data_IF_811117727269
#
_entry.id   IF_811117727269
#
_cell.length_a   1.000
_cell.length_b   1.000
_cell.length_c   1.000
_cell.angle_alpha   90.00
_cell.angle_beta   90.00
_cell.angle_gamma   90.00
#
_symmetry.space_group_name_H-M   'P 1'
#
loop_
_entity.id
_entity.type
_entity.pdbx_description
1 polymer ?
#
# COMPACT_ATOMS: atom_id res chain seq x y z
N UNK A 1 -19.34 31.69 52.34
CA UNK A 1 -20.10 32.70 52.00
C UNK A 1 -19.07 33.92 50.27
N UNK A 2 -18.89 33.60 49.72
CA UNK A 2 -20.38 33.36 48.35
C UNK A 2 -19.10 33.48 47.14
N UNK A 3 -18.39 32.39 46.47
CA UNK A 3 -19.39 31.89 44.70
C UNK A 3 -19.02 32.87 43.83
N UNK A 4 -17.99 32.48 43.19
CA UNK A 4 -17.74 32.79 41.66
C UNK A 4 -17.26 31.76 40.98
N UNK A 5 -18.18 30.68 40.46
CA UNK A 5 -18.93 30.76 39.13
C UNK A 5 -17.47 30.65 37.84
N UNK A 6 -17.21 29.90 37.51
CA UNK A 6 -16.63 29.49 35.88
C UNK A 6 -17.26 28.48 35.46
N UNK A 7 -18.41 28.71 34.58
CA UNK A 7 -19.23 27.73 33.99
C UNK A 7 -18.30 27.29 32.43
N UNK A 8 -18.03 25.83 32.62
CA UNK A 8 -17.26 25.30 30.97
C UNK A 8 -18.37 24.75 30.47
N UNK A 9 -18.52 25.40 28.72
CA UNK A 9 -18.99 25.38 27.93
C UNK A 9 -19.73 23.59 27.35
N UNK A 10 -20.57 23.22 27.91
CA UNK A 10 -21.53 21.64 27.38
C UNK A 10 -21.09 22.13 25.98
N UNK A 11 -20.57 21.19 25.25
CA UNK A 11 -20.31 20.64 24.17
C UNK A 11 -22.10 19.43 23.81
N UNK A 12 -23.04 20.08 23.72
CA UNK A 12 -24.06 19.13 23.22
C UNK A 12 -23.52 18.26 22.05
N UNK A 13 -23.71 17.06 21.68
CA UNK A 13 -23.46 15.87 20.50
C UNK A 13 -24.95 15.44 20.34
N UNK A 14 -25.88 16.41 19.86
CA UNK A 14 -26.95 16.24 19.40
C UNK A 14 -26.93 15.14 18.02
N UNK A 15 -26.88 13.89 18.74
CA UNK A 15 -27.88 12.67 17.77
C UNK A 15 -28.94 13.24 16.89
N UNK A 16 -29.83 12.70 15.71
CA UNK A 16 -30.68 12.74 14.99
C UNK A 16 -30.10 13.76 13.58
N UNK A 17 -29.84 12.91 12.66
CA UNK A 17 -30.95 12.97 11.45
C UNK A 17 -30.41 11.39 10.70
N UNK A 18 -31.28 10.05 11.09
CA UNK A 18 -30.73 9.39 10.26
C UNK A 18 -32.73 8.77 10.27
N UNK A 19 -33.71 9.71 8.92
CA UNK A 19 -34.71 9.78 8.54
C UNK A 19 -35.53 9.56 7.32
N UNK A 20 -34.45 10.34 6.10
CA UNK A 20 -34.74 11.00 5.16
C UNK A 20 -33.79 10.47 3.88
N UNK A 21 -33.37 8.88 4.19
CA UNK A 21 -32.87 7.95 2.95
C UNK A 21 -33.84 6.92 2.32
N UNK A 22 -35.40 6.85 2.75
CA UNK A 22 -36.53 6.15 2.37
C UNK A 22 -37.34 5.87 1.99
N UNK A 23 -37.20 7.34 1.37
CA UNK A 23 -38.32 7.44 0.52
C UNK A 23 -38.18 8.35 -1.09
N UNK A 24 -37.42 7.99 -1.35
CA UNK A 24 -36.89 8.16 -3.36
C UNK A 24 -37.24 7.56 -4.32
N UNK A 25 -36.88 6.29 -4.16
CA UNK A 25 -36.56 5.28 -4.93
C UNK A 25 -38.25 4.37 -5.61
N UNK A 26 -39.54 5.17 -5.27
CA UNK A 26 -40.84 4.65 -5.75
C UNK A 26 -41.40 5.76 -6.49
N UNK A 27 -41.24 6.48 -7.28
CA UNK A 27 -42.28 6.48 -8.25
C UNK A 27 -42.53 6.79 -9.49
N UNK A 28 -43.17 6.82 -10.08
CA UNK A 28 -43.34 6.75 -11.77
C UNK A 28 -42.31 5.31 -12.69
N UNK A 29 -42.95 4.69 -13.96
CA UNK A 29 -44.48 4.77 -14.45
C UNK A 29 -44.72 4.29 -15.18
N UNK A 30 -46.02 3.29 -15.66
CA UNK A 30 -46.70 2.40 -16.30
C UNK A 30 -46.93 2.01 -17.45
N UNK A 31 -46.81 0.90 -18.63
CA UNK A 31 -48.53 0.75 -18.55
C UNK A 31 -48.33 -0.64 -19.04
N UNK A 32 -49.54 -1.58 -18.74
CA UNK A 32 -50.46 -2.93 -19.41
C UNK A 32 -49.31 -4.18 -19.99
N UNK A 33 -50.48 -5.09 -20.37
CA UNK A 33 -51.49 -6.04 -19.74
C UNK A 33 -51.13 -7.58 -20.01
N UNK A 34 -52.10 -8.26 -19.36
CA UNK A 34 -52.67 -9.56 -19.24
C UNK A 34 -51.97 -10.43 -18.47
N UNK A 35 -52.76 -11.22 -17.97
CA UNK A 35 -53.46 -12.60 -17.65
C UNK A 35 -52.45 -13.84 -16.70
N UNK A 36 -53.30 -13.85 -15.87
CA UNK A 36 -53.75 -15.34 -14.91
C UNK A 36 -52.84 -16.18 -14.17
N UNK A 37 -53.52 -16.03 -13.26
CA UNK A 37 -53.56 -17.44 -12.21
C UNK A 37 -52.64 -18.47 -12.26
N UNK A 38 -52.28 -18.16 -10.88
CA UNK A 38 -51.81 -20.04 -10.03
C UNK A 38 -51.45 -19.28 -8.58
N UNK A 39 -52.23 -19.93 -7.60
CA UNK A 39 -51.83 -20.06 -6.35
C UNK A 39 -50.84 -21.26 -5.91
N UNK A 40 -49.49 -20.55 -5.19
CA UNK A 40 -48.51 -21.43 -4.32
C UNK A 40 -47.60 -20.22 -3.52
N UNK A 41 -47.56 -19.78 -2.70
CA UNK A 41 -46.48 -18.97 -1.98
C UNK A 41 -47.01 -18.73 -0.36
N UNK A 42 -47.24 -19.31 0.45
CA UNK A 42 -47.10 -19.07 2.19
C UNK A 42 -45.28 -19.57 2.51
N UNK A 43 -44.73 -18.27 2.62
CA UNK A 43 -43.59 -18.48 3.74
C UNK A 43 -42.73 -18.61 2.91
N UNK A 44 -42.36 -16.82 2.74
CA UNK A 44 -41.38 -16.53 1.70
C UNK A 44 -41.60 -14.60 2.06
N UNK A 45 -41.60 -14.74 3.56
CA UNK A 45 -41.19 -12.64 3.53
C UNK A 45 -40.37 -12.93 4.61
N UNK A 46 -39.50 -13.77 5.00
CA UNK A 46 -38.57 -13.41 5.93
C UNK A 46 -37.16 -13.36 4.86
N UNK A 47 -36.59 -12.73 4.48
CA UNK A 47 -35.40 -12.87 3.71
C UNK A 47 -34.91 -11.08 3.20
N UNK A 48 -35.72 -10.49 3.30
CA UNK A 48 -35.06 -9.28 2.81
C UNK A 48 -34.37 -8.09 4.35
N UNK A 49 -35.45 -8.15 4.96
CA UNK A 49 -35.09 -7.35 6.53
C UNK A 49 -33.74 -7.71 7.09
N UNK A 50 -34.00 -9.24 7.16
CA UNK A 50 -33.08 -10.02 7.67
C UNK A 50 -31.43 -10.15 6.96
N UNK A 51 -31.69 -9.67 5.77
CA UNK A 51 -30.42 -9.91 4.71
C UNK A 51 -30.11 -8.11 4.75
N UNK A 52 -30.93 -7.11 5.00
CA UNK A 52 -30.72 -5.84 4.99
C UNK A 52 -29.81 -5.97 6.84
N UNK A 53 -30.22 -6.63 7.61
CA UNK A 53 -29.86 -6.13 9.11
C UNK A 53 -28.47 -6.90 9.42
N UNK A 54 -28.50 -7.88 8.16
CA UNK A 54 -26.59 -8.52 8.61
C UNK A 54 -25.98 -7.73 7.72
N UNK A 55 -26.16 -6.88 6.41
CA UNK A 55 -25.80 -6.41 6.01
C UNK A 55 -25.31 -5.05 6.47
N UNK A 56 -25.80 -4.58 6.95
CA UNK A 56 -25.71 -3.05 8.28
C UNK A 56 -25.23 -3.37 8.98
N UNK A 57 -25.21 -4.38 9.60
CA UNK A 57 -24.57 -4.85 10.60
C UNK A 57 -23.05 -5.37 10.41
N UNK A 58 -22.65 -6.11 9.24
CA UNK A 58 -21.56 -6.60 8.84
C UNK A 58 -20.75 -4.83 8.63
N UNK A 59 -21.34 -4.44 7.84
CA UNK A 59 -21.00 -2.64 7.34
C UNK A 59 -20.41 -2.20 8.67
N UNK A 60 -21.54 -2.00 9.77
CA UNK A 60 -21.00 -1.62 11.13
C UNK A 60 -20.06 -1.64 11.82
N UNK A 61 -20.06 -3.39 11.67
CA UNK A 61 -18.91 -3.89 12.21
C UNK A 61 -17.70 -3.83 11.67
N UNK A 62 -17.46 -3.85 10.56
CA UNK A 62 -16.25 -3.43 9.40
C UNK A 62 -15.81 -1.92 9.49
N UNK A 63 -16.82 -0.83 9.76
CA UNK A 63 -16.39 0.45 10.52
C UNK A 63 -15.88 0.37 11.80
N UNK A 64 -16.25 -0.25 12.59
CA UNK A 64 -15.66 -0.79 13.54
C UNK A 64 -14.31 -1.72 13.69
N UNK A 65 -14.07 -2.43 12.74
CA UNK A 65 -13.00 -3.19 12.75
C UNK A 65 -11.49 -1.92 12.20
N UNK A 66 -11.80 -1.03 12.00
CA UNK A 66 -11.00 0.01 11.54
C UNK A 66 -11.44 0.99 11.57
N UNK A 67 -11.58 0.89 13.60
CA UNK A 67 -11.35 2.73 14.31
C UNK A 67 -10.14 2.18 14.85
N UNK A 68 -9.11 2.03 14.01
CA UNK A 68 -7.30 2.53 14.45
C UNK A 68 -7.47 3.58 14.10
N UNK A 69 -7.36 4.11 15.52
CA UNK A 69 -6.95 6.02 15.80
C UNK A 69 -5.55 5.95 14.47
N UNK A 70 -5.30 6.47 13.28
CA UNK A 70 -4.29 7.25 13.11
C UNK A 70 -3.28 5.97 13.13
N UNK A 71 -2.81 5.93 11.73
CA UNK A 71 -1.95 4.86 11.38
C UNK A 71 -0.32 5.49 10.93
N UNK A 72 -0.23 6.86 11.15
CA UNK A 72 1.14 6.87 10.80
C UNK A 72 1.79 8.08 11.83
N UNK A 73 3.23 7.25 11.77
CA UNK A 73 3.71 8.23 12.76
C UNK A 73 4.90 8.94 12.09
N UNK A 74 5.56 10.19 12.33
CA UNK A 74 6.37 10.70 11.65
C UNK A 74 7.47 10.84 13.08
N UNK A 75 8.47 9.88 12.70
CA UNK A 75 9.85 10.02 13.81
C UNK A 75 10.38 11.41 14.10
N UNK A 76 11.07 11.51 15.08
CA UNK A 76 12.08 12.59 14.78
C UNK A 76 12.96 12.14 14.20
N UNK A 77 13.30 13.19 13.54
CA UNK A 77 14.96 12.59 12.48
C UNK A 77 15.88 13.63 12.75
N UNK A 78 17.15 13.65 12.08
CA UNK A 78 17.79 15.00 12.35
C UNK A 78 18.59 14.50 10.69
N UNK A 79 19.08 15.92 9.80
CA UNK A 79 19.45 15.68 8.66
C UNK A 79 20.78 15.68 8.84
N UNK A 80 21.41 15.14 8.11
CA UNK A 80 22.60 14.74 7.57
C UNK A 80 23.10 14.43 6.29
N UNK A 81 24.19 15.04 6.28
CA UNK A 81 24.83 15.00 4.61
C UNK A 81 24.80 13.46 4.49
N UNK A 82 24.65 13.98 2.74
CA UNK A 82 24.56 12.04 2.41
C UNK A 82 25.66 12.52 0.87
N UNK A 83 27.14 12.05 1.24
CA UNK A 83 27.83 12.74 0.09
C UNK A 83 27.77 11.53 -0.87
N UNK A 84 27.42 10.44 -1.11
CA UNK A 84 27.76 8.70 -1.78
C UNK A 84 26.27 8.95 -2.70
N UNK A 85 25.15 9.78 -1.90
CA UNK A 85 24.17 9.72 -3.29
C UNK A 85 24.45 10.53 -4.40
N UNK A 86 24.20 9.80 -5.56
CA UNK A 86 24.13 10.12 -6.93
C UNK A 86 22.87 9.61 -7.86
N UNK A 87 22.61 10.82 -8.46
CA UNK A 87 20.78 10.61 -9.16
C UNK A 87 22.12 10.92 -10.59
N UNK A 88 21.83 9.62 -11.31
CA UNK A 88 21.89 9.79 -12.96
C UNK A 88 21.15 10.25 -13.76
N UNK A 89 19.94 10.92 -13.39
CA UNK A 89 19.21 11.69 -14.41
C UNK A 89 19.56 13.36 -13.64
N UNK A 90 19.96 13.65 -12.21
CA UNK A 90 20.44 15.19 -12.40
C UNK A 90 21.64 15.37 -13.04
N UNK A 91 22.22 14.43 -12.69
CA UNK A 91 24.35 14.54 -13.14
C UNK A 91 24.13 14.83 -14.76
N UNK A 92 23.07 13.80 -15.72
CA UNK A 92 22.75 13.91 -16.86
C UNK A 92 22.07 15.28 -17.90
N UNK A 93 21.31 16.29 -16.79
CA UNK A 93 20.98 17.46 -16.57
C UNK A 93 21.52 18.41 -16.65
N UNK A 94 22.73 18.35 -15.73
CA UNK A 94 23.87 19.38 -15.10
C UNK A 94 23.39 20.01 -14.15
N UNK A 95 22.57 19.26 -13.07
CA UNK A 95 21.46 20.06 -12.20
C UNK A 95 22.86 19.68 -10.82
N UNK A 96 23.15 20.16 -10.35
CA UNK A 96 24.01 20.36 -8.81
C UNK A 96 22.80 20.18 -7.59
N UNK A 97 23.30 19.02 -7.45
CA UNK A 97 22.25 19.03 -5.64
C UNK A 97 23.63 18.44 -4.60
N UNK A 98 22.69 18.40 -3.30
CA UNK A 98 23.47 17.37 -1.87
C UNK A 98 22.82 16.84 -1.83
N UNK A 99 23.34 15.68 -1.97
CA UNK A 99 22.86 14.36 -1.16
C UNK A 99 22.85 14.55 0.04
N UNK A 100 21.88 13.94 0.95
CA UNK A 100 20.35 14.27 1.91
C UNK A 100 20.65 13.14 2.79
N UNK A 101 20.25 12.90 4.22
CA UNK A 101 19.80 11.42 4.73
C UNK A 101 18.82 12.25 6.02
N UNK A 102 17.42 11.71 6.51
CA UNK A 102 16.83 11.95 7.52
C UNK A 102 17.13 11.02 8.20
N UNK A 103 18.11 11.11 9.31
CA UNK A 103 18.02 9.95 9.89
C UNK A 103 17.32 10.10 11.53
N UNK A 104 16.31 8.82 11.76
CA UNK A 104 15.40 8.74 12.53
C UNK A 104 15.79 7.75 13.79
N UNK A 105 17.58 7.16 13.55
CA UNK A 105 18.02 7.11 15.02
C UNK A 105 17.87 5.63 15.54
N UNK A 106 17.25 5.75 17.25
CA UNK A 106 16.68 4.68 17.76
C UNK A 106 14.98 4.45 17.30
N UNK A 107 14.36 5.46 16.43
CA UNK A 107 12.51 4.93 16.34
C UNK A 107 12.86 4.27 15.45
N UNK A 108 14.09 3.32 14.36
CA UNK A 108 14.20 2.87 13.15
C UNK A 108 14.38 1.45 14.31
N UNK A 109 13.53 0.38 13.60
CA UNK A 109 13.80 -1.18 14.54
C UNK A 109 15.03 -1.64 14.00
N UNK A 110 15.75 -1.36 12.68
CA UNK A 110 17.67 -1.69 12.49
C UNK A 110 18.18 -0.11 11.87
N UNK A 111 19.46 -0.10 12.26
CA UNK A 111 20.34 0.67 11.79
C UNK A 111 20.53 0.96 10.07
N UNK A 112 20.27 -0.07 9.57
CA UNK A 112 20.32 0.02 8.09
C UNK A 112 18.76 0.52 7.77
N UNK A 113 17.84 0.81 8.38
CA UNK A 113 16.27 1.54 8.50
C UNK A 113 16.44 2.82 8.77
N UNK A 114 17.22 3.11 9.22
CA UNK A 114 17.26 4.88 9.86
C UNK A 114 17.59 5.86 8.81
N UNK A 115 17.48 5.78 8.25
CA UNK A 115 18.56 6.52 6.92
C UNK A 115 16.94 6.67 5.83
N UNK A 116 16.69 7.59 5.78
CA UNK A 116 15.28 7.84 4.43
C UNK A 116 16.46 8.89 3.98
N UNK A 117 16.75 8.85 2.45
CA UNK A 117 17.72 9.90 2.18
C UNK A 117 16.70 11.02 0.75
N UNK A 118 16.99 11.78 0.16
CA UNK A 118 16.66 12.81 -0.64
C UNK A 118 17.91 13.36 -1.35
N UNK A 119 17.82 14.44 -1.98
CA UNK A 119 18.74 14.90 -2.66
C UNK A 119 18.20 16.53 -2.36
N UNK A 120 19.37 17.87 -2.12
CA UNK A 120 18.48 19.33 -2.20
C UNK A 120 19.03 19.85 -3.41
N UNK A 121 18.61 20.30 -4.44
CA UNK A 121 18.67 21.33 -5.83
C UNK A 121 18.99 22.69 -5.61
N UNK A 122 18.54 22.88 -4.03
CA UNK A 122 18.43 24.48 -4.14
C UNK A 122 17.66 25.17 -5.03
N UNK A 123 18.01 26.20 -4.82
CA UNK A 123 16.61 27.03 -5.95
C UNK A 123 16.57 26.66 -7.73
N UNK A 124 15.97 26.74 -8.38
CA UNK A 124 16.05 26.32 -9.74
C UNK A 124 15.52 27.77 -10.47
N UNK A 125 15.58 27.70 -12.10
CA UNK A 125 15.20 28.31 -12.66
C UNK A 125 14.36 27.46 -13.24
N UNK A 126 13.20 28.32 -13.94
CA UNK A 126 11.75 27.07 -14.67
C UNK A 126 12.30 26.01 -15.22
N UNK A 127 13.35 26.44 -16.54
CA UNK A 127 13.71 24.98 -17.22
C UNK A 127 14.10 23.91 -16.72
N UNK A 128 14.94 24.39 -15.32
CA UNK A 128 15.65 23.06 -14.62
C UNK A 128 14.43 22.91 -13.97
N UNK A 129 13.62 23.21 -13.26
CA UNK A 129 12.33 22.53 -12.80
C UNK A 129 11.52 21.71 -13.83
N UNK A 130 11.24 22.31 -14.84
CA UNK A 130 10.02 21.24 -15.65
C UNK A 130 10.96 20.13 -15.99
N UNK A 131 12.41 20.29 -16.39
CA UNK A 131 13.44 19.10 -16.83
C UNK A 131 13.52 18.11 -15.60
N UNK A 132 13.33 18.03 -14.25
CA UNK A 132 13.76 17.43 -13.34
C UNK A 132 12.43 17.24 -13.25
N UNK A 133 11.09 17.78 -12.93
CA UNK A 133 10.11 17.16 -12.79
C UNK A 133 9.09 16.22 -14.21
N UNK A 134 10.08 16.25 -15.43
CA UNK A 134 9.64 15.72 -16.14
C UNK A 134 10.49 14.44 -16.30
N UNK A 135 11.36 14.18 -15.68
CA UNK A 135 12.65 13.21 -15.52
C UNK A 135 12.24 11.94 -14.58
N UNK A 136 11.69 12.78 -13.25
CA UNK A 136 11.24 11.89 -11.85
C UNK A 136 10.03 11.88 -12.05
N UNK A 137 8.78 12.28 -12.99
CA UNK A 137 7.43 12.13 -12.95
C UNK A 137 7.06 11.16 -13.85
N UNK A 138 8.10 10.72 -15.24
CA UNK A 138 7.62 11.00 -16.12
C UNK A 138 7.11 9.19 -16.30
N UNK A 139 7.22 8.19 -15.33
CA UNK A 139 7.10 6.95 -15.25
C UNK A 139 5.12 6.66 -14.69
N UNK A 140 4.55 7.80 -13.93
CA UNK A 140 3.68 8.63 -13.48
C UNK A 140 2.77 9.14 -14.21
N UNK A 141 1.22 8.50 -14.57
CA UNK A 141 -0.10 9.50 -14.70
C UNK A 141 -0.31 11.10 -13.62
N UNK A 142 -0.02 10.21 -12.24
CA UNK A 142 -0.57 10.85 -11.29
C UNK A 142 0.36 12.59 -11.30
N UNK A 143 1.73 11.94 -11.50
CA UNK A 143 3.07 13.15 -11.73
C UNK A 143 2.84 14.26 -9.99
N UNK A 144 4.03 14.59 -10.24
CA UNK A 144 3.95 15.57 -9.06
C UNK A 144 3.26 16.99 -9.56
N UNK A 145 2.68 17.66 -8.80
CA UNK A 145 1.46 18.27 -8.73
C UNK A 145 2.50 19.98 -7.89
N UNK A 146 3.60 19.77 -7.65
CA UNK A 146 4.48 20.93 -7.24
C UNK A 146 4.83 21.83 -8.06
N UNK A 147 4.59 23.09 -7.41
CA UNK A 147 4.59 24.22 -8.51
C UNK A 147 6.21 25.00 -8.89
N UNK A 148 6.60 25.32 -9.60
CA UNK A 148 7.75 26.28 -9.48
C UNK A 148 7.54 27.63 -8.63
N UNK A 149 8.44 28.52 -8.27
CA UNK A 149 8.31 29.43 -7.63
C UNK A 149 9.43 29.93 -7.27
N UNK A 150 9.63 31.45 -8.10
CA UNK A 150 11.38 32.38 -7.97
C UNK A 150 11.76 31.92 -6.59
N UNK A 151 12.85 31.33 -6.32
CA UNK A 151 13.72 31.39 -4.80
C UNK A 151 13.37 30.12 -4.26
N UNK A 152 12.18 29.62 -4.52
CA UNK A 152 11.93 28.11 -3.65
C UNK A 152 13.36 27.21 -3.36
N UNK A 153 13.62 26.89 -2.86
CA UNK A 153 14.20 25.70 -2.68
C UNK A 153 13.87 24.20 -2.64
N UNK A 154 14.29 23.27 -3.84
CA UNK A 154 13.63 21.66 -4.35
C UNK A 154 14.51 21.34 -3.72
N UNK A 155 13.67 19.92 -3.72
CA UNK A 155 14.12 18.91 -3.32
C UNK A 155 14.08 17.47 -4.38
N UNK A 156 14.62 16.19 -4.10
CA UNK A 156 13.93 15.29 -5.09
C UNK A 156 12.63 15.01 -4.91
N UNK A 157 11.95 14.96 -3.55
CA UNK A 157 10.92 14.24 -3.41
C UNK A 157 9.35 14.88 -3.55
N UNK A 158 10.01 16.59 -3.97
CA UNK A 158 9.47 17.81 -4.87
C UNK A 158 9.22 17.35 -6.48
N UNK A 159 9.56 16.28 -6.97
CA UNK A 159 9.81 16.12 -8.58
C UNK A 159 9.08 14.21 -8.48
N UNK A 160 8.51 13.51 -7.07
CA UNK A 160 7.82 12.21 -7.12
C UNK A 160 6.71 12.24 -7.44
N UNK A 161 6.27 11.19 -7.50
CA UNK A 161 4.90 10.87 -7.59
C UNK A 161 4.07 11.49 -6.14
N UNK A 162 2.46 11.89 -6.15
CA UNK A 162 1.91 12.40 -5.24
C UNK A 162 2.32 10.78 -3.80
N UNK A 163 1.97 10.08 -4.06
CA UNK A 163 2.16 8.84 -3.05
C UNK A 163 3.36 8.87 -2.19
N UNK A 164 4.16 8.81 -2.86
CA UNK A 164 5.94 9.09 -2.48
C UNK A 164 5.97 9.74 -1.80
N UNK A 165 5.64 11.32 -1.83
CA UNK A 165 6.14 12.66 -1.17
C UNK A 165 5.35 12.83 0.19
N UNK A 166 3.69 11.89 0.14
CA UNK A 166 3.37 11.89 1.27
C UNK A 166 3.62 10.93 2.21
N UNK A 167 4.01 9.93 2.05
CA UNK A 167 4.62 8.97 2.82
C UNK A 167 5.92 8.54 3.33
N UNK A 168 6.64 9.28 2.78
CA UNK A 168 8.03 9.13 2.65
C UNK A 168 8.63 9.85 4.66
N UNK A 169 9.50 8.96 4.55
CA UNK A 169 10.06 9.29 6.22
C UNK A 169 9.28 8.91 7.51
N UNK A 170 7.75 8.46 6.63
CA UNK A 170 6.80 8.22 7.91
C UNK A 170 7.04 6.41 8.17
N UNK A 171 6.59 6.40 9.14
CA UNK A 171 6.62 4.76 9.89
C UNK A 171 5.26 4.34 9.82
N UNK A 172 4.58 3.52 9.57
CA UNK A 172 3.27 3.10 10.01
C UNK A 172 2.89 1.78 11.08
N UNK A 173 2.17 2.36 12.05
CA UNK A 173 1.79 1.93 13.29
C UNK A 173 0.92 0.53 13.06
N UNK A 174 1.33 -0.57 13.06
CA UNK A 174 0.66 -1.52 13.10
C UNK A 174 -0.50 -1.97 14.24
N UNK A 175 -1.83 -2.12 14.06
CA UNK A 175 -2.84 -2.46 15.13
C UNK A 175 -3.39 -3.80 15.18
N UNK A 176 -3.89 -4.62 16.14
CA UNK A 176 -4.62 -5.87 15.99
C UNK A 176 -5.81 -5.85 16.91
N UNK A 177 -6.93 -6.50 16.44
CA UNK A 177 -7.68 -6.59 16.57
C UNK A 177 -8.74 -8.03 16.89
N UNK A 178 -8.98 -8.21 17.72
CA UNK A 178 -9.65 -9.90 17.87
C UNK A 178 -11.19 -9.49 17.08
N UNK A 179 -11.08 -10.70 16.32
CA UNK A 179 -12.48 -10.59 15.45
C UNK A 179 -13.73 -11.50 15.99
N UNK A 180 -14.76 -11.65 15.95
CA UNK A 180 -15.01 -13.04 16.56
C UNK A 180 -16.00 -13.39 14.99
N UNK A 181 -16.18 -14.83 14.52
CA UNK A 181 -16.91 -15.33 13.36
C UNK A 181 -16.18 -14.96 12.15
N UNK A 182 -14.74 -14.99 11.83
CA UNK A 182 -13.64 -14.72 11.05
C UNK A 182 -13.16 -16.49 11.00
N UNK A 183 -12.98 -17.14 9.97
CA UNK A 183 -12.92 -18.74 9.98
C UNK A 183 -11.50 -19.63 10.34
N UNK A 184 -11.22 -20.37 11.03
CA UNK A 184 -10.21 -21.42 11.11
C UNK A 184 -10.23 -22.25 10.66
N UNK A 185 -8.84 -22.79 9.95
CA UNK A 185 -8.60 -23.71 9.60
C UNK A 185 -8.23 -24.89 10.25
N UNK A 186 -8.07 -24.62 11.56
CA UNK A 186 -7.08 -25.39 12.26
C UNK A 186 -7.67 -26.56 12.71
N UNK A 187 -7.84 -27.68 12.16
CA UNK A 187 -7.88 -28.96 11.91
C UNK A 187 -9.12 -29.69 12.42
N UNK A 188 -9.98 -30.67 12.11
CA UNK A 188 -10.94 -31.78 12.45
C UNK A 188 -12.28 -31.35 12.65
N UNK A 189 -13.04 -31.98 12.16
CA UNK A 189 -14.64 -31.85 12.42
C UNK A 189 -15.37 -31.59 13.56
N UNK A 190 -14.95 -32.36 14.68
CA UNK A 190 -14.95 -32.48 15.68
C UNK A 190 -14.56 -31.18 16.93
N UNK A 191 -13.60 -30.33 16.57
CA UNK A 191 -13.10 -29.70 17.82
C UNK A 191 -13.42 -28.40 18.33
N UNK A 192 -14.76 -28.47 19.04
CA UNK A 192 -15.39 -27.75 19.24
C UNK A 192 -14.98 -26.63 19.96
N UNK A 193 -13.76 -27.23 20.81
CA UNK A 193 -12.75 -26.08 21.58
C UNK A 193 -12.12 -24.67 20.25
N UNK A 194 -12.29 -24.98 19.26
CA UNK A 194 -11.86 -24.22 17.94
C UNK A 194 -12.71 -22.91 17.46
N UNK A 195 -14.31 -23.49 17.51
CA UNK A 195 -15.50 -22.46 17.26
C UNK A 195 -15.24 -21.08 17.66
N UNK A 196 -14.53 -20.40 19.01
CA UNK A 196 -14.21 -19.55 19.87
C UNK A 196 -12.81 -19.02 19.63
N UNK A 197 -12.37 -19.63 18.90
CA UNK A 197 -10.66 -18.54 18.74
C UNK A 197 -10.86 -17.85 18.12
N UNK A 198 -10.69 -16.63 18.92
CA UNK A 198 -10.52 -15.56 18.76
C UNK A 198 -9.26 -15.44 17.36
N UNK A 199 -9.79 -14.73 16.36
CA UNK A 199 -9.19 -14.45 15.00
C UNK A 199 -8.28 -13.03 15.32
N UNK A 200 -7.57 -13.22 15.11
CA UNK A 200 -6.58 -11.66 15.40
C UNK A 200 -7.28 -11.00 13.70
N UNK A 201 -6.46 -9.77 13.19
CA UNK A 201 -6.97 -9.10 12.63
C UNK A 201 -5.43 -7.89 13.16
N UNK A 202 -4.68 -8.39 11.77
CA UNK A 202 -3.54 -7.25 11.76
C UNK A 202 -3.68 -6.09 10.96
N UNK A 203 -3.83 -5.02 11.43
CA UNK A 203 -3.53 -4.08 10.18
C UNK A 203 -2.26 -3.70 9.85
N UNK A 204 -1.35 -3.43 9.13
CA UNK A 204 -0.08 -3.30 8.54
C UNK A 204 0.74 -2.91 7.32
N UNK A 205 1.53 -2.71 7.14
CA UNK A 205 1.93 -1.95 5.46
C UNK A 205 3.08 -2.69 5.56
N UNK A 206 3.06 -3.35 4.75
CA UNK A 206 4.36 -4.21 3.96
C UNK A 206 5.25 -3.99 2.91
N UNK A 207 6.15 -3.92 1.89
CA UNK A 207 6.66 -3.58 0.52
C UNK A 207 6.01 -3.88 -0.34
N UNK A 208 5.37 -5.06 -0.05
CA UNK A 208 4.72 -5.77 -1.46
C UNK A 208 3.48 -4.62 -1.74
N UNK A 209 2.67 -4.37 -0.60
CA UNK A 209 1.17 -3.71 -0.75
C UNK A 209 1.32 -2.55 -1.25
N UNK A 210 2.35 -1.67 -0.31
CA UNK A 210 3.12 -0.21 -1.30
C UNK A 210 3.60 -0.12 -2.58
N UNK A 211 4.49 -1.24 -2.81
CA UNK A 211 5.26 -1.16 -4.59
C UNK A 211 3.55 -1.50 -5.40
N UNK A 212 2.67 -2.14 -5.01
CA UNK A 212 1.91 -2.41 -5.94
C UNK A 212 1.04 -0.98 -6.01
N UNK A 213 0.58 -0.48 -4.87
CA UNK A 213 -0.32 0.80 -4.69
C UNK A 213 0.63 2.06 -5.51
N UNK A 214 1.75 2.60 -5.40
CA UNK A 214 2.60 3.16 -6.24
C UNK A 214 2.41 2.84 -8.03
N UNK A 215 2.06 1.09 -8.02
CA UNK A 215 2.14 1.20 -9.89
C UNK A 215 0.45 1.55 -10.05
N UNK A 216 0.05 1.14 -9.11
CA UNK A 216 -1.44 0.96 -9.25
C UNK A 216 -1.75 2.64 -9.34
N UNK A 217 -1.32 3.76 -8.71
CA UNK A 217 -0.99 5.06 -8.87
C UNK A 217 -0.69 5.34 -9.70
N UNK A 218 0.24 5.25 -10.34
CA UNK A 218 1.04 5.57 -11.64
C UNK A 218 0.13 5.11 -12.66
N UNK A 219 -0.39 4.11 -12.80
CA UNK A 219 -1.15 3.73 -14.35
C UNK A 219 -2.86 4.70 -13.41
N UNK A 220 -3.29 5.16 -12.81
CA UNK A 220 -4.69 5.63 -11.86
C UNK A 220 -4.38 7.15 -11.82
N UNK A 221 -4.68 8.01 -12.45
CA UNK A 221 -4.63 9.38 -12.20
C UNK A 221 -5.46 9.80 -11.27
N UNK A 222 -6.84 9.06 -10.86
CA UNK A 222 -7.66 9.49 -10.44
C UNK A 222 -7.69 9.04 -9.43
N UNK A 223 -7.02 8.34 -8.83
CA UNK A 223 -6.68 7.86 -7.74
C UNK A 223 -6.06 8.63 -6.47
N UNK A 224 -7.25 9.19 -5.86
CA UNK A 224 -6.61 10.31 -4.62
C UNK A 224 -6.06 9.29 -3.04
N UNK A 225 -6.61 8.03 -2.85
CA UNK A 225 -6.81 7.30 -2.26
C UNK A 225 -5.53 6.58 -2.00
N UNK A 226 -5.14 5.97 -0.79
CA UNK A 226 -3.92 5.12 -0.28
C UNK A 226 -4.37 4.09 0.16
N UNK A 227 -3.99 2.83 -0.81
CA UNK A 227 -4.23 1.86 0.00
C UNK A 227 -2.86 1.21 0.88
N UNK A 228 -3.14 1.37 2.12
CA UNK A 228 -2.47 0.19 3.07
C UNK A 228 -2.52 -1.46 2.97
N UNK A 229 -1.53 -1.91 2.31
CA UNK A 229 -2.04 -3.76 2.03
C UNK A 229 -1.12 -4.24 2.69
N UNK A 230 -0.98 -5.69 3.22
CA UNK A 230 -0.27 -6.40 3.57
C UNK A 230 -0.61 -8.06 2.79
N UNK A 231 0.04 -8.58 2.21
CA UNK A 231 -0.29 -9.31 1.37
C UNK A 231 0.32 -10.99 1.81
N UNK A 232 -0.22 -11.95 1.77
CA UNK A 232 0.17 -13.27 1.41
C UNK A 232 1.60 -13.32 0.09
N UNK A 233 2.47 -13.60 0.91
CA UNK A 233 3.86 -13.93 0.26
C UNK A 233 3.64 -14.49 -1.38
N UNK A 234 2.74 -15.65 -1.23
CA UNK A 234 2.19 -15.82 -2.74
C UNK A 234 1.61 -15.29 -3.45
N UNK A 235 0.47 -14.37 -3.08
CA UNK A 235 -0.41 -13.51 -3.68
C UNK A 235 0.75 -12.36 -4.45
N UNK A 236 1.78 -11.78 -3.68
CA UNK A 236 2.27 -11.22 -4.37
C UNK A 236 3.27 -11.29 -5.17
N UNK A 237 4.21 -12.68 -4.85
CA UNK A 237 4.27 -13.48 -6.03
C UNK A 237 3.73 -13.34 -7.41
N UNK A 238 2.37 -13.57 -7.26
CA UNK A 238 1.47 -13.90 -8.45
C UNK A 238 1.60 -13.00 -8.97
N UNK A 239 0.74 -11.54 -8.41
CA UNK A 239 0.93 -9.75 -8.70
C UNK A 239 2.22 -9.39 -9.38
N UNK A 240 3.58 -9.69 -8.97
CA UNK A 240 4.65 -8.98 -9.69
C UNK A 240 4.96 -10.12 -10.48
N UNK A 241 5.05 -11.63 -10.86
CA UNK A 241 4.94 -11.69 -11.92
C UNK A 241 4.02 -12.59 -12.89
N UNK A 242 3.04 -12.34 -12.85
CA UNK A 242 1.66 -12.95 -13.96
C UNK A 242 2.14 -11.94 -14.89
N UNK A 243 1.10 -11.72 -15.72
CA UNK A 243 0.89 -11.67 -17.30
C UNK A 243 0.85 -10.04 -17.43
N UNK A 244 1.09 -9.06 -16.42
CA UNK A 244 1.49 -7.66 -16.69
C UNK A 244 2.57 -7.27 -16.38
N UNK A 245 3.26 -8.40 -16.21
CA UNK A 245 4.77 -7.78 -16.52
C UNK A 245 6.22 -8.55 -16.56
N UNK A 246 6.92 -7.57 -17.68
CA UNK A 246 7.64 -8.59 -18.27
C UNK A 246 9.24 -8.07 -17.30
N UNK A 247 10.08 -9.72 -17.45
CA UNK A 247 11.35 -9.34 -16.71
C UNK A 247 12.08 -8.91 -17.39
N UNK A 248 12.71 -7.47 -17.05
CA UNK A 248 13.75 -6.89 -17.48
C UNK A 248 15.21 -7.80 -17.50
N UNK A 249 15.65 -8.01 -16.16
CA UNK A 249 16.45 -8.64 -15.92
C UNK A 249 16.44 -9.33 -14.81
N UNK A 250 17.23 -10.18 -14.31
CA UNK A 250 17.33 -11.03 -13.56
C UNK A 250 18.84 -11.75 -13.15
N UNK A 251 19.39 -11.26 -11.97
CA UNK A 251 20.58 -12.11 -11.51
C UNK A 251 20.67 -13.84 -11.29
N UNK A 252 19.79 -14.40 -11.34
CA UNK A 252 20.07 -16.18 -11.48
C UNK A 252 20.20 -15.99 -12.96
N UNK A 253 20.19 -15.42 -14.02
CA UNK A 253 20.65 -15.45 -15.24
C UNK A 253 21.98 -14.94 -15.33
N UNK A 254 22.11 -14.06 -14.79
CA UNK A 254 23.30 -12.89 -14.88
C UNK A 254 23.91 -12.36 -13.43
N UNK A 255 24.75 -13.20 -13.11
CA UNK A 255 25.40 -12.66 -11.33
C UNK A 255 26.06 -11.80 -11.94
N UNK A 256 26.49 -11.01 -12.82
CA UNK A 256 27.67 -10.05 -13.18
C UNK A 256 26.85 -8.77 -12.55
N UNK A 257 25.24 -8.53 -12.54
CA UNK A 257 24.42 -7.00 -12.39
C UNK A 257 24.70 -6.95 -10.87
N UNK A 258 24.75 -8.07 -10.12
CA UNK A 258 25.04 -7.83 -8.57
C UNK A 258 26.53 -6.48 -8.15
N UNK A 259 27.71 -6.66 -9.03
CA UNK A 259 28.57 -5.96 -9.06
C UNK A 259 29.16 -5.25 -9.92
N UNK A 260 28.22 -5.03 -11.47
CA UNK A 260 28.36 -4.10 -12.23
C UNK A 260 26.93 -3.31 -12.50
N UNK A 261 27.38 -2.07 -11.89
CA UNK A 261 26.71 -0.60 -12.04
C UNK A 261 26.12 -0.24 -13.54
N UNK A 262 27.00 -0.42 -14.11
CA UNK A 262 26.54 -0.26 -15.56
C UNK A 262 25.83 -1.12 -16.24
N UNK A 263 25.96 -2.19 -16.29
CA UNK A 263 24.87 -3.37 -16.36
C UNK A 263 23.84 -3.39 -16.33
N UNK A 264 24.20 -3.35 -14.80
CA UNK A 264 22.32 -3.03 -13.81
C UNK A 264 22.02 -2.20 -14.33
N UNK A 265 22.27 -0.91 -14.84
CA UNK A 265 20.90 0.18 -14.60
C UNK A 265 21.03 0.63 -16.41
N UNK A 266 21.92 -0.18 -17.78
CA UNK A 266 21.50 -0.09 -18.79
C UNK A 266 20.12 -0.18 -19.58
N UNK A 267 19.42 -1.04 -18.83
CA UNK A 267 18.26 -1.48 -19.38
C UNK A 267 16.41 -0.43 -18.67
N UNK A 268 17.26 -0.26 -16.81
CA UNK A 268 16.32 0.03 -16.43
C UNK A 268 15.98 1.53 -15.88
N UNK A 269 14.26 1.66 -16.10
CA UNK A 269 13.93 3.26 -15.81
C UNK A 269 13.22 3.72 -14.76
N UNK A 270 12.83 4.50 -14.24
CA UNK A 270 11.93 4.87 -13.08
C UNK A 270 10.64 4.07 -12.56
N UNK A 271 9.73 3.63 -12.10
CA UNK A 271 9.06 2.75 -11.76
C UNK A 271 9.34 1.72 -12.45
N UNK A 272 10.33 0.92 -12.67
CA UNK A 272 10.64 -0.38 -12.51
C UNK A 272 10.93 -0.91 -10.81
N UNK A 273 10.22 -2.34 -10.90
CA UNK A 273 10.14 -2.53 -9.78
C UNK A 273 11.52 -3.71 -9.56
N UNK A 274 11.54 -3.74 -8.49
CA UNK A 274 13.03 -4.69 -8.34
C UNK A 274 12.55 -5.41 -7.11
N UNK A 275 12.26 -7.07 -7.30
CA UNK A 275 11.98 -7.79 -6.33
C UNK A 275 12.95 -8.95 -5.96
N UNK A 276 13.11 -8.78 -4.02
CA UNK A 276 14.55 -9.83 -4.01
C UNK A 276 13.45 -11.20 -3.33
N UNK A 277 13.99 -12.03 -3.86
CA UNK A 277 13.63 -13.43 -3.56
C UNK A 277 14.59 -14.20 -2.52
N UNK A 278 14.45 -15.29 -1.51
CA UNK A 278 15.63 -16.26 -1.13
C UNK A 278 14.80 -17.38 -1.26
N UNK A 279 15.63 -17.86 -2.18
CA UNK A 279 15.84 -19.93 -2.41
C UNK A 279 15.97 -19.97 -0.43
N UNK A 280 14.94 -20.93 0.26
CA UNK A 280 15.17 -21.70 1.25
C UNK A 280 15.80 -23.04 0.41
N UNK A 281 16.86 -23.31 1.30
CA UNK A 281 17.65 -25.15 0.57
C UNK A 281 16.95 -25.64 2.44
N UNK A 282 16.00 -25.80 1.85
CA UNK A 282 15.32 -27.16 2.49
C UNK A 282 14.69 -27.88 1.81
N UNK A 283 14.83 -29.15 1.99
CA UNK A 283 14.32 -30.18 1.52
C UNK A 283 13.73 -30.51 0.54
N UNK A 284 14.40 -31.06 -0.32
CA UNK A 284 13.79 -31.22 -2.12
C UNK A 284 13.03 -29.99 -3.14
N UNK A 285 12.39 -29.18 -2.22
CA UNK A 285 11.12 -28.38 -2.81
C UNK A 285 11.86 -26.99 -3.31
N UNK A 286 13.01 -27.13 -3.27
CA UNK A 286 13.51 -25.41 -4.09
C UNK A 286 12.25 -24.37 -3.85
N UNK A 287 12.20 -24.15 -2.69
CA UNK A 287 11.01 -23.09 -2.42
C UNK A 287 11.36 -21.41 -2.40
N UNK A 288 10.61 -20.53 -3.44
CA UNK A 288 11.23 -19.76 -3.50
C UNK A 288 10.29 -18.71 -2.58
N UNK A 289 11.01 -17.94 -1.96
CA UNK A 289 9.62 -17.16 -1.75
C UNK A 289 10.39 -15.68 -1.78
N UNK A 290 9.35 -14.33 -2.04
CA UNK A 290 9.79 -12.99 -1.75
C UNK A 290 9.81 -12.49 -0.88
N UNK A 291 11.00 -11.79 -0.54
CA UNK A 291 10.89 -11.53 0.61
C UNK A 291 10.94 -9.87 0.45
N UNK A 292 11.24 -9.11 -0.75
CA UNK A 292 10.83 -7.18 -0.66
C UNK A 292 11.09 -6.86 -1.93
N UNK A 293 9.87 -5.85 -2.19
CA UNK A 293 10.00 -5.25 -3.12
C UNK A 293 10.21 -4.12 -2.96
N UNK A 294 10.82 -3.15 -3.76
CA UNK A 294 11.26 -1.61 -3.86
C UNK A 294 10.76 -0.96 -5.54
N UNK A 295 10.90 0.00 -5.51
CA UNK A 295 10.33 0.72 -6.75
C UNK A 295 11.37 1.78 -7.22
N UNK A 296 12.18 1.55 -8.53
CA UNK A 296 13.06 2.23 -8.81
C UNK A 296 13.14 3.68 -9.45
N UNK A 297 13.49 4.77 -8.91
CA UNK A 297 13.20 6.01 -8.97
C UNK A 297 14.59 6.62 -9.89
N UNK A 298 15.46 6.08 -9.92
CA UNK A 298 17.04 6.85 -10.00
C UNK A 298 17.98 5.48 -10.07
N UNK A 299 19.01 5.67 -11.15
CA UNK A 299 20.36 4.56 -11.33
C UNK A 299 20.47 4.53 -9.68
N UNK A 300 20.56 3.44 -9.97
CA UNK A 300 20.08 2.62 -7.98
C UNK A 300 19.83 3.16 -6.95
N UNK A 301 18.68 3.97 -6.98
CA UNK A 301 18.29 5.07 -5.75
C UNK A 301 16.45 4.41 -6.26
N UNK A 302 16.17 3.34 -4.97
CA UNK A 302 14.54 2.83 -5.13
C UNK A 302 14.22 3.49 -3.87
N UNK A 303 12.59 3.64 -4.15
CA UNK A 303 11.81 3.55 -3.29
C UNK A 303 11.50 2.42 -2.49
N UNK A 304 11.29 2.20 -0.98
CA UNK A 304 10.93 1.17 -0.08
C UNK A 304 9.99 1.53 0.43
N UNK A 305 8.90 0.72 1.18
CA UNK A 305 8.49 0.51 2.29
C UNK A 305 9.83 -1.06 3.11
N UNK A 306 10.29 -0.19 4.32
CA UNK A 306 11.52 -1.53 4.20
C UNK A 306 10.97 -2.56 5.06
N UNK A 307 9.81 -3.35 4.60
CA UNK A 307 8.91 -4.15 5.37
C UNK A 307 7.91 -3.69 6.57
N UNK A 308 7.40 -4.95 6.91
CA UNK A 308 6.36 -5.15 7.75
C UNK A 308 6.26 -4.15 9.23
N UNK A 309 7.02 -3.48 9.61
CA UNK A 309 7.08 -3.48 10.92
C UNK A 309 6.84 -1.54 11.52
N UNK A 310 6.66 -1.68 12.74
CA UNK A 310 6.09 -0.05 12.90
C UNK A 310 7.33 0.93 13.06
N UNK A 311 8.55 0.17 12.79
CA UNK A 311 9.71 1.09 12.89
C UNK A 311 10.74 1.20 11.67
N UNK A 312 10.06 0.81 10.46
CA UNK A 312 9.81 0.71 9.35
C UNK A 312 9.98 1.83 8.09
N UNK A 313 10.38 2.90 8.07
CA UNK A 313 10.10 3.90 7.05
C UNK A 313 9.83 3.49 5.70
N UNK A 314 8.62 4.15 4.74
CA UNK A 314 9.00 4.78 3.74
C UNK A 314 9.70 5.17 3.28
N UNK A 315 11.38 5.21 2.03
CA UNK A 315 11.96 5.82 2.18
C UNK A 315 12.85 5.47 0.58
N UNK A 316 13.34 6.64 0.58
CA UNK A 316 14.47 6.15 -0.81
C UNK A 316 15.53 5.74 -0.20
N UNK A 317 16.42 5.10 -0.67
CA UNK A 317 17.28 4.02 -0.24
C UNK A 317 18.29 3.71 -1.78
N UNK A 318 19.67 3.09 -1.66
CA UNK A 318 20.69 3.05 -2.50
C UNK A 318 20.96 1.07 -2.86
N UNK A 319 21.42 1.23 -4.45
CA UNK A 319 21.89 -0.19 -3.91
C UNK A 319 22.60 -0.24 -2.95
N UNK A 320 23.66 0.29 -2.03
CA UNK A 320 24.25 -0.02 -1.49
C UNK A 320 23.70 -0.33 0.02
N UNK A 321 22.96 0.52 0.46
CA UNK A 321 21.70 0.21 1.44
C UNK A 321 20.76 -0.92 1.51
N UNK A 322 20.23 -1.00 0.74
CA UNK A 322 19.64 -2.41 0.06
C UNK A 322 20.73 -3.91 0.15
N UNK A 323 21.48 -3.66 -0.79
CA UNK A 323 22.74 -4.90 -0.46
C UNK A 323 22.96 -5.30 0.97
N UNK A 324 23.24 -4.22 2.02
CA UNK A 324 23.30 -4.15 3.18
C UNK A 324 22.23 -4.99 4.31
N UNK A 325 21.37 -4.74 3.78
CA UNK A 325 20.15 -5.39 4.09
C UNK A 325 19.75 -6.37 3.90
N UNK A 326 19.83 -6.64 2.42
CA UNK A 326 19.18 -8.00 1.71
C UNK A 326 20.43 -8.42 0.79
N UNK A 327 21.44 -9.09 1.46
CA UNK A 327 23.36 -9.75 1.06
C UNK A 327 23.02 -10.16 -0.27
N UNK A 328 23.53 -9.63 -1.49
CA UNK A 328 23.75 -10.80 -2.85
C UNK A 328 24.38 -12.40 -2.95
N UNK A 329 24.78 -12.59 -1.34
CA UNK A 329 25.06 -14.00 -1.30
C UNK A 329 23.95 -15.39 -0.59
N UNK A 330 22.91 -14.41 -0.25
CA UNK A 330 21.33 -15.05 0.01
C UNK A 330 20.61 -14.64 -0.52
N UNK A 331 20.18 -13.35 -1.27
CA UNK A 331 19.41 -13.02 -2.39
C UNK A 331 19.10 -12.96 -3.71
N UNK A 332 18.65 -13.86 -4.55
CA UNK A 332 18.24 -13.34 -5.48
C UNK A 332 17.39 -11.95 -6.12
N UNK A 333 17.97 -11.39 -7.13
CA UNK A 333 17.35 -9.66 -7.61
C UNK A 333 16.84 -10.15 -8.94
N UNK A 334 15.66 -9.46 -8.97
CA UNK A 334 14.90 -9.63 -10.62
C UNK A 334 14.55 -8.28 -10.69
N UNK A 335 14.66 -7.80 -11.87
CA UNK A 335 13.87 -6.51 -12.16
C UNK A 335 12.94 -6.59 -13.33
N UNK A 336 11.57 -6.02 -12.84
CA UNK A 336 10.35 -6.66 -13.92
C UNK A 336 9.80 -4.94 -14.25
N UNK A 337 9.15 -4.83 -15.22
CA UNK A 337 8.34 -3.81 -15.68
C UNK A 337 6.73 -3.93 -15.64
N UNK A 338 6.38 -3.02 -15.35
CA UNK A 338 4.41 -3.08 -15.65
C UNK A 338 4.30 -3.46 -17.17
N UNK A 339 3.90 -4.29 -17.73
CA UNK A 339 3.58 -3.88 -19.22
C UNK A 339 2.44 -2.62 -19.57
N UNK A 340 2.82 -1.53 -19.90
CA UNK A 340 1.61 -0.50 -19.82
C UNK A 340 1.36 -1.43 -21.67
N UNK A 341 0.13 -1.01 -21.58
CA UNK A 341 -1.25 -1.05 -22.61
C UNK A 341 -0.42 -0.46 -23.76
N UNK A 342 0.29 -1.30 -24.38
CA UNK A 342 1.25 -1.11 -25.86
C UNK A 342 -0.17 0.12 -26.44
N UNK A 343 -0.06 1.14 -26.83
CA UNK A 343 -1.17 1.89 -27.29
C UNK A 343 -1.85 1.04 -28.48
N UNK A 344 -0.94 0.47 -29.32
CA UNK A 344 -0.65 -0.36 -30.70
C UNK A 344 -0.80 -1.48 -30.69
N UNK A 345 -1.20 -2.44 -29.34
CA UNK A 345 -1.16 -3.62 -29.48
C UNK A 345 -2.75 -4.16 -29.58
N UNK A 346 -3.04 -4.94 -31.10
CA UNK A 346 -4.51 -5.26 -31.31
C UNK A 346 -5.41 -6.14 -30.53
N UNK A 347 -5.14 -6.67 -29.74
CA UNK A 347 -5.66 -7.58 -28.42
C UNK A 347 -5.58 -8.26 -27.08
N UNK A 348 -6.91 -7.85 -26.79
CA UNK A 348 -7.16 -8.74 -25.68
C UNK A 348 -7.05 -8.13 -24.35
N UNK A 349 -6.67 -7.10 -24.36
CA UNK A 349 -6.42 -6.23 -22.56
C UNK A 349 -6.47 -4.75 -22.63
N UNK A 350 -7.88 -4.84 -23.57
CA UNK A 350 -8.01 -2.79 -23.66
C UNK A 350 -8.55 -2.61 -22.24
N UNK A 351 -9.00 -3.21 -20.77
CA UNK A 351 -9.07 -2.36 -19.56
C UNK A 351 -8.09 -3.16 -18.39
N UNK A 352 -6.78 -3.52 -19.06
CA UNK A 352 -6.00 -3.46 -17.75
C UNK A 352 -5.76 -2.70 -17.52
N UNK A 353 -6.45 -1.59 -16.89
CA UNK A 353 -5.61 -0.73 -15.62
C UNK A 353 -5.23 -1.85 -14.54
N UNK A 354 -4.65 -1.36 -13.75
CA UNK A 354 -4.00 -2.14 -12.64
C UNK A 354 -4.98 -1.67 -11.70
N UNK A 355 -5.73 -3.42 -10.79
CA UNK A 355 -5.98 -3.73 -9.79
C UNK A 355 -5.95 -2.67 -8.67
N UNK A 356 -6.96 -2.12 -7.31
CA UNK A 356 -6.19 -1.68 -6.15
C UNK A 356 -5.78 -2.90 -5.28
N UNK A 357 -4.75 -2.52 -4.65
CA UNK A 357 -4.58 -3.78 -3.87
C UNK A 357 -4.88 -4.32 -3.12
N UNK A 358 -7.06 -3.94 -2.89
CA UNK A 358 -7.61 -4.52 -2.31
C UNK A 358 -8.51 -5.89 -2.64
N UNK A 359 -8.17 -5.40 -4.32
CA UNK A 359 -8.94 -6.68 -5.08
C UNK A 359 -7.43 -7.30 -5.41
N UNK A 360 -6.48 -7.28 -5.53
CA UNK A 360 -4.91 -7.78 -5.74
C UNK A 360 -4.29 -8.85 -4.52
N UNK A 361 -4.79 -8.58 -3.68
CA UNK A 361 -4.21 -9.15 -2.50
C UNK A 361 -5.31 -9.20 -1.51
N UNK A 362 -6.26 -9.27 -1.35
CA UNK A 362 -7.89 -9.90 -1.08
C UNK A 362 -7.59 -10.95 -1.39
N UNK A 363 -8.29 -11.76 -0.14
CA UNK A 363 -8.57 -13.31 0.55
C UNK A 363 -9.28 -13.59 -1.02
N UNK A 364 -10.53 -12.70 -1.85
CA UNK A 364 -10.89 -13.53 -3.43
C UNK A 364 -9.63 -14.15 -4.01
N UNK A 365 -8.71 -12.88 -4.42
CA UNK A 365 -7.07 -13.63 -5.69
C UNK A 365 -6.74 -15.19 -4.87
N UNK A 366 -7.03 -15.13 -3.59
CA UNK A 366 -5.99 -15.97 -2.94
C UNK A 366 -6.85 -17.91 -3.76
N UNK A 367 -8.12 -17.52 -3.37
CA UNK A 367 -9.49 -18.11 -4.00
C UNK A 367 -9.02 -18.67 -5.26
N UNK A 368 -9.20 -17.39 -6.34
CA UNK A 368 -9.33 -17.55 -7.42
C UNK A 368 -7.91 -18.09 -8.30
N UNK A 369 -6.50 -17.53 -7.65
CA UNK A 369 -5.26 -18.06 -8.20
C UNK A 369 -5.06 -19.74 -7.45
N UNK A 370 -5.55 -19.62 -6.67
CA UNK A 370 -5.20 -20.90 -5.90
C UNK A 370 -5.19 -22.24 -7.18
N UNK A 371 -4.41 -23.74 -6.89
CA UNK A 371 -4.44 -24.36 -7.81
C UNK A 371 -5.49 -25.11 -7.31
N UNK A 372 -6.47 -26.40 -7.79
CA UNK A 372 -7.26 -27.10 -7.25
C UNK A 372 -7.45 -27.69 -5.83
N UNK A 373 -6.18 -28.16 -5.68
CA UNK A 373 -5.67 -28.37 -4.29
C UNK A 373 -6.12 -27.60 -3.10
N UNK A 374 -5.34 -26.42 -3.14
CA UNK A 374 -5.73 -25.04 -2.32
C UNK A 374 -7.08 -24.28 -2.71
N UNK A 375 -7.60 -24.71 -4.02
CA UNK A 375 -9.09 -23.94 -3.54
C UNK A 375 -9.95 -25.35 -2.95
N UNK A 376 -9.59 -26.75 -2.89
CA UNK A 376 -10.69 -27.14 -1.39
C UNK A 376 -10.00 -27.07 -0.18
N UNK A 377 -8.79 -26.32 -0.09
CA UNK A 377 -8.46 -26.17 1.24
C UNK A 377 -8.93 -24.57 1.68
N UNK A 378 -9.20 -23.82 0.77
CA UNK A 378 -9.85 -22.83 0.92
C UNK A 378 -11.66 -22.43 0.76
N UNK A 379 -12.18 -23.77 0.01
CA UNK A 379 -13.35 -23.50 -0.41
C UNK A 379 -14.57 -22.79 0.36
N UNK A 380 -14.37 -23.01 1.96
CA UNK A 380 -15.57 -21.77 3.12
C UNK A 380 -14.70 -20.58 2.31
N UNK A 381 -13.80 -19.77 2.01
CA UNK A 381 -13.58 -18.47 2.15
C UNK A 381 -14.20 -18.06 0.88
N UNK A 382 -14.03 -18.66 -0.30
CA UNK A 382 -14.70 -18.60 -1.73
C UNK A 382 -16.96 -17.69 -1.06
N UNK A 383 -16.59 -18.35 0.49
CA UNK A 383 -18.49 -18.44 0.94
C UNK A 383 -18.26 -16.75 1.84
N UNK A 384 -17.45 -16.05 1.87
CA UNK A 384 -17.24 -14.59 2.34
C UNK A 384 -17.81 -13.88 0.94
N UNK A 385 -18.38 -12.78 1.68
CA UNK A 385 -19.13 -11.70 0.93
C UNK A 385 -17.96 -10.82 0.06
N UNK A 386 -17.88 -11.05 -1.34
CA UNK A 386 -16.96 -10.02 -1.98
C UNK A 386 -16.75 -8.76 -1.34
N UNK A 387 -17.29 -7.47 -0.70
CA UNK A 387 -17.01 -7.12 -0.26
C UNK A 387 -16.09 -6.60 1.18
N UNK A 388 -16.30 -8.23 1.59
CA UNK A 388 -15.40 -8.72 2.99
C UNK A 388 -14.03 -8.93 2.63
N UNK A 389 -13.87 -10.01 1.51
CA UNK A 389 -12.83 -10.80 0.87
C UNK A 389 -12.19 -9.65 1.04
N UNK A 390 -11.83 -8.80 -0.14
CA UNK A 390 -11.26 -7.16 -0.53
C UNK A 390 -10.71 -6.74 0.70
N UNK A 391 -11.02 -6.80 1.57
CA UNK A 391 -10.38 -6.00 2.65
C UNK A 391 -9.39 -7.27 3.80
N UNK A 392 -9.74 -8.30 3.30
CA UNK A 392 -8.77 -9.07 3.96
C UNK A 392 -7.50 -9.76 3.09
N UNK A 393 -6.35 -10.21 3.55
CA UNK A 393 -5.53 -10.90 3.02
C UNK A 393 -4.96 -11.74 4.24
N UNK A 394 -5.12 -13.55 3.80
CA UNK A 394 -4.66 -14.62 4.35
C UNK A 394 -3.53 -15.44 4.69
N UNK A 395 -2.93 -15.00 5.39
CA UNK A 395 -1.52 -16.47 5.96
C UNK A 395 -1.52 -17.63 6.39
N UNK A 396 -1.37 -18.34 6.01
CA UNK A 396 -1.30 -19.67 6.89
C UNK A 396 0.18 -20.32 6.88
N UNK A 397 0.03 -20.59 7.91
CA UNK A 397 1.36 -21.69 8.32
C UNK A 397 0.78 -23.64 8.49
N UNK A 398 1.79 -23.72 7.82
CA UNK A 398 1.34 -25.26 7.69
C UNK A 398 2.83 -26.27 8.20
N UNK A 399 2.32 -27.57 8.65
CA UNK A 399 3.20 -28.34 8.53
C UNK A 399 3.97 -29.16 8.06
N UNK A 400 5.00 -30.12 7.68
CA UNK A 400 5.39 -30.67 6.66
C UNK A 400 4.31 -31.77 5.74
N UNK A 401 3.50 -32.08 6.84
CA UNK A 401 2.29 -32.72 6.63
C UNK A 401 1.32 -31.95 5.38
N UNK A 402 1.23 -30.50 6.01
CA UNK A 402 0.43 -29.89 5.12
C UNK A 402 -1.07 -29.01 6.04
N UNK A 403 -0.63 -29.88 6.90
CA UNK A 403 -1.89 -29.32 8.08
C UNK A 403 -1.61 -27.66 8.12
N UNK A 404 -2.48 -26.56 8.65
CA UNK A 404 -2.70 -25.99 8.77
C UNK A 404 -2.39 -25.72 10.47
N UNK A 405 -1.35 -24.87 10.66
CA UNK A 405 -1.08 -25.21 12.60
C UNK A 405 -1.36 -23.20 12.71
N UNK A 406 -1.03 -22.69 11.90
CA UNK A 406 -1.55 -21.25 12.63
C UNK A 406 -2.44 -20.39 11.40
N UNK A 407 -3.15 -19.36 11.59
CA UNK A 407 -3.40 -18.72 10.15
C UNK A 407 -3.35 -16.81 10.97
N UNK A 408 -3.11 -16.14 10.20
CA UNK A 408 -3.24 -14.56 10.36
C UNK A 408 -4.23 -13.43 9.41
N UNK A 409 -5.17 -13.31 9.55
CA UNK A 409 -5.42 -12.40 9.10
C UNK A 409 -5.26 -10.90 8.91
N UNK A 410 -4.90 -10.07 7.59
CA UNK A 410 -4.54 -9.19 7.09
C UNK A 410 -5.15 -8.32 6.78
N UNK A 411 -5.64 -7.47 7.23
CA UNK A 411 -6.36 -5.88 7.14
C UNK A 411 -6.16 -5.08 5.82
N UNK A 412 -6.84 -5.08 4.88
CA UNK A 412 -6.17 -4.04 3.81
C UNK A 412 -7.42 -2.60 4.02
N UNK A 413 -6.77 -1.54 4.47
CA UNK A 413 -7.11 -0.57 4.43
C UNK A 413 -6.99 0.56 3.58
N UNK A 414 -7.91 1.50 2.89
CA UNK A 414 -8.15 2.33 1.81
C UNK A 414 -8.01 3.64 2.97
N UNK A 415 -6.96 4.60 2.77
CA UNK A 415 -7.24 5.88 3.82
C UNK A 415 -7.42 6.65 2.93
N UNK A 416 -8.15 7.73 3.67
CA UNK A 416 -8.67 9.22 2.75
C UNK A 416 -7.57 9.86 2.05
N UNK A 417 -8.04 10.85 0.85
CA UNK A 417 -7.64 11.25 -0.36
C UNK A 417 -6.23 11.80 0.33
N UNK A 418 -5.20 12.20 -0.07
CA UNK A 418 -4.06 12.56 -0.36
C UNK A 418 -4.26 14.42 -0.39
N UNK A 419 -3.77 14.85 0.56
CA UNK A 419 -4.22 15.86 0.30
C UNK A 419 -3.16 16.71 -0.33
N UNK A 420 -3.43 18.00 -1.04
CA UNK A 420 -2.13 18.85 -2.04
C UNK A 420 -2.03 20.11 -0.88
N UNK A 421 -1.54 20.96 -0.60
CA UNK A 421 -0.96 21.99 -0.30
C UNK A 421 -1.24 22.98 -1.69
N UNK A 422 -2.09 23.86 -1.25
CA UNK A 422 -2.95 24.87 -2.68
C UNK A 422 -1.80 25.51 -2.85
N UNK A 423 -0.61 25.99 -1.87
CA UNK A 423 0.69 27.14 -2.04
C UNK A 423 1.49 26.18 -3.41
N UNK A 424 1.75 25.24 -2.39
CA UNK A 424 3.54 24.72 -3.39
C UNK A 424 3.30 23.69 -4.14
N UNK A 425 1.79 23.05 -3.92
CA UNK A 425 1.38 21.64 -4.29
C UNK A 425 1.51 20.68 -4.18
N UNK A 426 2.48 20.41 -3.18
CA UNK A 426 3.30 19.35 -2.28
C UNK A 426 1.98 18.26 -1.65
N UNK A 427 2.53 17.45 -1.87
CA UNK A 427 1.15 16.27 -1.47
C UNK A 427 1.21 15.74 0.06
N UNK A 428 0.83 15.49 1.05
CA UNK A 428 0.52 15.05 2.16
C UNK A 428 -0.69 14.04 2.54
N UNK A 429 -0.57 13.63 3.61
CA UNK A 429 -1.89 12.68 4.63
C UNK A 429 -2.68 13.81 5.04
N UNK A 430 -4.19 13.34 5.22
CA UNK A 430 -4.94 14.12 5.74
C UNK A 430 -4.53 14.16 7.46
N UNK A 431 -4.49 15.55 8.62
CA UNK A 431 -4.47 14.99 9.84
C UNK A 431 -5.10 13.43 10.54
N UNK A 432 -6.11 13.10 10.37
CA UNK A 432 -6.75 11.89 10.28
C UNK A 432 -5.85 10.63 10.42
N UNK A 433 -5.05 10.77 9.53
CA UNK A 433 -4.56 9.51 9.04
C UNK A 433 -2.87 9.90 10.29
N UNK A 434 -2.82 10.66 11.37
CA UNK A 434 -1.47 10.37 11.95
C UNK A 434 -2.06 10.44 13.43
N UNK A 435 -1.03 10.09 14.45
CA UNK A 435 -1.56 9.87 15.50
C UNK A 435 -1.50 10.86 16.92
N UNK A 436 -2.43 11.11 17.39
CA UNK A 436 -2.40 12.27 18.30
C UNK A 436 -1.35 12.98 19.06
N UNK A 437 -0.70 12.35 19.69
CA UNK A 437 0.58 12.29 19.60
C UNK A 437 1.93 12.81 18.39
N UNK A 438 1.86 12.28 17.37
CA UNK A 438 2.00 12.42 15.83
C UNK A 438 1.60 13.64 15.07
N UNK A 439 0.97 14.04 15.40
CA UNK A 439 0.09 15.11 14.99
C UNK A 439 1.37 16.96 14.42
N UNK A 440 2.64 16.29 14.58
CA UNK A 440 3.52 17.37 13.77
C UNK A 440 3.50 17.46 12.29
N UNK A 441 2.40 18.60 11.89
CA UNK A 441 2.57 19.00 10.55
C UNK A 441 4.33 18.73 10.45
N UNK A 442 4.77 18.77 9.23
CA UNK A 442 6.49 19.30 9.74
C UNK A 442 6.39 20.54 9.27
N UNK A 443 6.91 21.36 10.40
CA UNK A 443 7.27 22.60 10.04
C UNK A 443 7.83 22.65 8.94
N UNK A 444 7.05 22.96 7.95
CA UNK A 444 8.03 23.23 6.69
C UNK A 444 9.54 23.97 7.05
N UNK A 445 10.43 23.63 7.13
CA UNK A 445 11.48 23.94 7.61
C UNK A 445 11.47 25.50 7.62
N UNK A 446 11.03 26.29 9.00
CA UNK A 446 11.12 27.46 8.87
C UNK A 446 12.98 28.11 8.49
N UNK A 447 12.32 28.68 7.46
CA UNK A 447 13.48 29.53 6.67
C UNK A 447 14.45 29.59 7.21
N UNK A 448 15.87 29.09 7.62
CA UNK A 448 16.96 28.92 8.04
C UNK A 448 17.59 30.67 8.11
N UNK A 449 17.03 31.29 7.18
CA UNK A 449 17.15 32.61 6.90
C UNK A 449 16.47 33.94 6.68
N UNK A 450 15.05 33.44 7.63
CA UNK A 450 14.12 34.84 7.39
C UNK A 450 14.95 35.64 8.64
#
# INVERSE_FOLDING_TARGET
ITSSNFQLPTVQCTTWVVDDLLLSLFDHSSSSSHRSLGSFATGQKMSIHWAAALHFSAILFLLCLIKGGALFVQPPSVLKPYPSLRLEIADRLGVPYRGIAYDAGKAASLPGFALTLDAEFGALDVSTFLALQNAYGAWSETKSRVRWRKGRKYTLLDFLPPLLQTVSGLHFRSSRTVQKGLPSFLGAPDDRAKKYAKQEVLLTSNCWGFAWEVLFQADNADTSAMTVSTADSTSAWRAFTGPGFDRIQSSLTQPKLLTDKKLRNRKLQGGDVLLLWHQIASDQSNKVYLDHVATLVDSDVYYEKSGSGDKVPFRLNTWEGLTANFPPTVFNWEWRRLVRNNRNSPSLWQDSRLKPASEIFGVDSQVEYANAEAVERFDFLSKLQPSVAKQLSLQTESDADGVVEAQTYTGILVLEDIMFDEETGRASLPPSAFDQESVRFPTLPNDPYS
#
